data_IF_213466026478
#
_entry.id   IF_213466026478
#
_cell.length_a   1.000
_cell.length_b   1.000
_cell.length_c   1.000
_cell.angle_alpha   90.00
_cell.angle_beta   90.00
_cell.angle_gamma   90.00
#
_symmetry.space_group_name_H-M   'P 1'
#
loop_
_entity.id
_entity.type
_entity.pdbx_description
1 polymer ?
#
# COMPACT_ATOMS: atom_id res chain seq x y z
N UNK A 1 11.14 8.15 -7.55
CA UNK A 1 10.87 7.64 -5.78
C UNK A 1 9.15 8.14 -6.04
N UNK A 2 8.93 7.93 -5.79
CA UNK A 2 7.45 7.79 -5.20
C UNK A 2 7.53 8.48 -3.72
N UNK A 3 6.81 9.49 -3.68
CA UNK A 3 6.96 10.30 -1.70
C UNK A 3 5.32 10.38 -1.60
N UNK A 4 5.10 10.32 -0.44
CA UNK A 4 3.84 10.43 0.39
C UNK A 4 3.78 12.45 0.14
N UNK A 5 2.70 12.68 -0.35
CA UNK A 5 2.62 14.34 -0.44
C UNK A 5 2.47 14.90 0.82
N UNK A 6 2.11 13.91 1.97
CA UNK A 6 1.89 14.38 3.55
C UNK A 6 3.21 13.88 4.19
N UNK A 7 3.69 14.57 4.68
CA UNK A 7 4.82 14.08 5.39
C UNK A 7 4.86 12.92 6.61
N UNK A 8 3.53 12.52 6.51
CA UNK A 8 2.93 11.36 7.49
C UNK A 8 2.61 10.27 6.75
N UNK A 9 3.71 9.08 6.97
CA UNK A 9 3.38 7.69 6.93
C UNK A 9 2.15 7.36 7.07
N UNK A 10 1.37 6.31 6.28
CA UNK A 10 0.14 6.32 6.34
C UNK A 10 0.11 5.11 7.53
N UNK A 11 -0.56 4.34 8.40
CA UNK A 11 -0.98 3.29 9.60
C UNK A 11 -0.50 1.79 8.71
N UNK A 12 -1.79 1.88 7.37
CA UNK A 12 -1.87 0.96 6.58
C UNK A 12 -0.55 0.39 5.95
N UNK A 13 0.55 1.82 5.72
CA UNK A 13 1.53 1.48 4.68
C UNK A 13 2.23 0.72 5.61
N UNK A 14 2.23 1.09 6.70
CA UNK A 14 3.34 0.37 7.88
C UNK A 14 3.29 -1.16 7.90
N UNK A 15 1.52 -1.34 8.10
CA UNK A 15 1.15 -2.86 8.14
C UNK A 15 1.50 -3.34 6.80
N UNK A 16 1.56 -2.57 5.49
CA UNK A 16 2.22 -3.23 4.13
C UNK A 16 3.46 -3.72 4.03
N UNK A 17 3.98 -2.88 5.06
CA UNK A 17 5.80 -3.11 5.05
C UNK A 17 6.11 -4.45 6.00
N UNK A 18 5.04 -4.72 6.61
CA UNK A 18 5.15 -6.10 7.54
C UNK A 18 4.77 -7.50 6.70
N UNK A 19 3.64 -6.86 5.66
CA UNK A 19 3.15 -7.93 4.96
C UNK A 19 4.11 -8.29 4.10
N UNK A 20 4.32 -9.95 3.81
CA UNK A 20 4.98 -10.78 3.59
C UNK A 20 5.17 -10.68 2.23
N UNK A 21 6.19 -10.59 1.61
CA UNK A 21 6.30 -10.49 0.12
C UNK A 21 5.65 -11.46 -1.20
N UNK A 22 5.27 -12.92 -0.28
CA UNK A 22 4.42 -14.09 -0.74
C UNK A 22 3.41 -13.52 -1.32
N UNK A 23 2.57 -12.82 -0.21
CA UNK A 23 1.26 -12.19 -0.61
C UNK A 23 1.51 -11.43 -2.03
N UNK A 24 2.49 -10.82 -2.26
CA UNK A 24 2.38 -10.11 -3.59
C UNK A 24 2.54 -10.69 -4.80
N UNK A 25 3.12 -11.94 -4.50
CA UNK A 25 3.53 -12.99 -5.76
C UNK A 25 2.43 -13.67 -6.12
N UNK A 26 1.64 -14.00 -4.85
CA UNK A 26 0.52 -14.73 -5.16
C UNK A 26 -0.82 -14.07 -5.70
N UNK A 27 -0.54 -12.63 -5.20
CA UNK A 27 -1.73 -11.61 -6.20
C UNK A 27 -0.99 -11.51 -7.50
N UNK A 28 -0.37 -12.14 -7.29
CA UNK A 28 0.58 -11.40 -9.26
C UNK A 28 0.83 -10.23 -9.59
N UNK A 29 0.75 -9.12 -8.80
CA UNK A 29 0.92 -7.77 -8.63
C UNK A 29 2.23 -7.44 -8.18
N UNK A 30 3.21 -6.54 -8.70
CA UNK A 30 3.95 -5.85 -8.48
C UNK A 30 3.67 -4.94 -6.85
N UNK A 31 4.91 -4.57 -5.87
CA UNK A 31 4.71 -4.32 -4.76
C UNK A 31 4.06 -2.47 -4.69
N UNK A 32 4.39 -2.12 -6.19
CA UNK A 32 4.45 -0.60 -6.43
C UNK A 32 2.61 -0.75 -6.65
N UNK A 33 2.04 -1.03 -7.88
CA UNK A 33 0.72 -1.56 -7.64
C UNK A 33 -0.12 -1.89 -6.87
N UNK A 34 0.32 -2.95 -5.76
CA UNK A 34 -0.14 -2.91 -4.13
C UNK A 34 -0.52 -1.53 -3.17
N UNK A 35 0.54 -1.00 -3.27
CA UNK A 35 0.48 0.12 -3.05
C UNK A 35 -0.13 0.96 -3.60
N UNK A 36 -0.17 1.48 -4.87
CA UNK A 36 -1.22 2.08 -5.78
C UNK A 36 -2.72 1.86 -5.11
N UNK A 37 -3.16 0.71 -4.92
CA UNK A 37 -4.47 -0.19 -4.89
C UNK A 37 -4.72 0.37 -3.60
N UNK A 38 -3.89 0.63 -2.76
CA UNK A 38 -4.09 0.32 -1.33
C UNK A 38 -4.54 1.95 -1.21
N UNK A 39 -3.57 2.77 -1.61
CA UNK A 39 -3.35 4.17 -1.76
C UNK A 39 -4.96 4.81 -2.15
N UNK A 40 -5.31 4.09 -3.47
CA UNK A 40 -6.83 4.27 -4.06
C UNK A 40 -7.89 3.89 -2.98
N UNK A 41 -7.71 2.72 -2.55
CA UNK A 41 -9.18 1.91 -1.38
C UNK A 41 -8.95 3.20 -0.54
N UNK A 42 -7.86 3.68 0.14
CA UNK A 42 -7.58 4.56 1.47
C UNK A 42 -8.28 5.91 0.89
N UNK A 43 -8.17 6.36 -0.16
CA UNK A 43 -8.34 7.75 -0.61
C UNK A 43 -9.84 7.87 -0.96
N UNK A 44 -10.32 6.23 -0.91
CA UNK A 44 -12.02 6.18 -0.91
C UNK A 44 -12.73 5.70 0.32
N UNK A 45 -11.96 5.90 1.49
CA UNK A 45 -12.47 5.86 2.59
C UNK A 45 -12.75 4.07 2.70
N UNK A 46 -12.40 3.33 2.01
CA UNK A 46 -12.77 1.35 1.83
C UNK A 46 -11.85 0.92 2.50
N UNK A 47 -10.40 0.91 2.64
CA UNK A 47 -9.76 1.05 3.66
C UNK A 47 -9.34 2.20 4.95
N UNK A 48 -9.24 1.55 6.08
CA UNK A 48 -9.31 2.10 7.34
C UNK A 48 -8.16 1.96 7.83
#
# INVERSE_FOLDING_TARGET
MWVPQTGVTPEWLEKLEICDESIFKELGLSREKVIEICQHLHDNNILI
#
